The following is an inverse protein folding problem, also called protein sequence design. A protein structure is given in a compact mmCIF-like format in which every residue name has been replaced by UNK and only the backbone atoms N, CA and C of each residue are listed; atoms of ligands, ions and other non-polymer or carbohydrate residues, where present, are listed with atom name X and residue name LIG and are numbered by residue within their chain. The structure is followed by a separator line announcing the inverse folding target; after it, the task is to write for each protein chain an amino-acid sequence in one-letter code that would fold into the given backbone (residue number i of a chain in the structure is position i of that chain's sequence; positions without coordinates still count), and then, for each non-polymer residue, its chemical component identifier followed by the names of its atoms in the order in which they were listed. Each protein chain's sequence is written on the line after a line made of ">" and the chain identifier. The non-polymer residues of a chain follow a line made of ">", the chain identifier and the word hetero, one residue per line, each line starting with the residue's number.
data_IF_142740747882
#
_entry.id   IF_142740747882
#
_cell.length_a   1.000
_cell.length_b   1.000
_cell.length_c   1.000
_cell.angle_alpha   90.00
_cell.angle_beta   90.00
_cell.angle_gamma   90.00
#
_symmetry.space_group_name_H-M   'P 1'
#
loop_
_entity.id
_entity.type
_entity.pdbx_description
1 polymer ?
#
# COMPACT_ATOMS: atom_id res chain seq x y z
N UNK A 1 10.00 -10.22 -14.13
CA UNK A 1 10.88 -9.55 -12.76
C UNK A 1 11.24 -8.22 -13.17
N UNK A 2 10.54 -7.16 -14.08
CA UNK A 2 10.96 -6.15 -14.21
C UNK A 2 10.87 -5.29 -12.73
N UNK A 3 10.84 -5.51 -11.55
CA UNK A 3 10.75 -4.27 -9.80
C UNK A 3 9.01 -4.07 -9.64
N UNK A 4 8.44 -4.00 -10.87
CA UNK A 4 6.65 -3.67 -10.65
C UNK A 4 6.04 -3.79 -8.88
N UNK A 5 5.97 -5.02 -8.88
CA UNK A 5 5.54 -4.89 -7.51
C UNK A 5 6.12 -4.84 -6.58
N UNK A 6 7.60 -5.06 -6.64
CA UNK A 6 8.56 -4.31 -5.59
C UNK A 6 8.61 -2.68 -5.19
N UNK A 7 8.40 -2.06 -6.64
CA UNK A 7 7.89 -0.44 -6.09
C UNK A 7 6.88 -0.40 -5.81
N UNK A 8 5.81 -0.75 -6.00
CA UNK A 8 4.56 -0.41 -5.52
C UNK A 8 4.87 -0.92 -3.99
N UNK A 9 5.23 -1.87 -3.90
CA UNK A 9 5.27 -2.45 -2.11
C UNK A 9 6.33 -1.46 -1.30
N UNK A 10 7.02 -1.05 -2.11
CA UNK A 10 8.31 0.15 -1.19
C UNK A 10 7.14 1.26 -1.08
N UNK A 11 6.24 1.97 -2.21
CA UNK A 11 5.65 3.18 -2.36
C UNK A 11 4.29 2.85 -1.21
N UNK A 12 3.78 2.14 -0.86
CA UNK A 12 2.90 1.37 0.22
C UNK A 12 3.11 1.22 1.80
N UNK A 13 4.42 1.18 1.38
CA UNK A 13 5.02 0.92 3.16
C UNK A 13 5.23 -0.54 3.16
N UNK A 14 5.31 -1.74 2.69
CA UNK A 14 5.28 -2.74 2.56
C UNK A 14 6.71 -3.52 2.79
N UNK A 15 7.71 -2.79 2.05
CA UNK A 15 9.19 -2.74 1.48
C UNK A 15 9.42 -1.85 2.02
N UNK A 16 10.72 -1.57 2.53
CA UNK A 16 12.06 -0.64 2.86
C UNK A 16 12.61 -0.09 1.80
N UNK A 17 12.59 1.00 1.25
CA UNK A 17 13.40 0.74 0.23
C UNK A 17 15.20 1.17 0.54
N UNK A 18 15.82 0.78 -0.19
CA UNK A 18 17.42 1.08 0.32
C UNK A 18 17.44 2.55 0.04
N UNK A 19 17.39 3.12 -0.72
CA UNK A 19 17.63 4.99 -1.11
C UNK A 19 16.38 5.06 -1.98
N UNK A 20 16.56 6.57 -1.79
CA UNK A 20 15.17 7.59 -2.28
C UNK A 20 14.32 7.62 -0.92
N UNK A 21 13.51 8.68 -1.90
CA UNK A 21 12.06 8.88 -0.31
C UNK A 21 10.78 8.17 -1.40
N UNK A 22 10.27 8.20 -0.21
CA UNK A 22 8.41 8.28 -1.29
C UNK A 22 7.55 9.24 -0.21
N UNK A 23 7.30 10.16 -1.03
CA UNK A 23 6.70 11.66 -0.99
C UNK A 23 4.90 11.22 -1.02
N UNK A 24 4.06 11.46 -0.46
CA UNK A 24 2.66 11.46 -0.56
C UNK A 24 1.75 12.93 -0.66
N UNK A 25 2.01 13.85 -2.12
CA UNK A 25 2.08 15.08 -1.56
C UNK A 25 2.67 16.16 -1.04
N UNK A 26 2.97 16.43 -0.29
CA UNK A 26 3.89 17.29 0.31
C UNK A 26 4.36 16.14 1.69
N UNK A 27 3.94 15.12 2.18
CA UNK A 27 4.44 14.84 3.11
C UNK A 27 5.66 13.74 3.00
N UNK A 28 6.69 13.72 3.48
CA UNK A 28 7.99 12.50 3.01
C UNK A 28 6.89 11.27 3.93
N UNK A 29 6.14 9.83 3.34
CA UNK A 29 6.00 8.93 4.23
C UNK A 29 7.27 7.59 3.88
N UNK A 30 8.24 8.23 3.63
CA UNK A 30 9.48 6.81 3.55
C UNK A 30 9.32 6.03 5.03
N UNK A 31 9.39 6.70 6.26
CA UNK A 31 9.45 6.10 7.43
C UNK A 31 8.11 6.21 7.76
N UNK A 32 6.68 6.00 7.93
CA UNK A 32 5.71 5.50 8.06
C UNK A 32 5.25 3.93 7.63
N UNK A 33 4.79 3.42 8.00
CA UNK A 33 4.43 2.10 7.96
C UNK A 33 3.03 1.83 7.07
N UNK A 34 2.51 0.86 6.46
CA UNK A 34 1.57 0.86 5.58
C UNK A 34 0.43 2.02 5.99
N UNK A 35 -0.41 1.80 7.52
CA UNK A 35 -1.42 2.31 8.02
C UNK A 35 -1.38 3.21 8.23
N UNK A 36 -0.07 3.87 8.87
CA UNK A 36 -0.05 5.69 8.70
C UNK A 36 -0.05 6.07 7.56
N UNK A 37 0.54 5.39 6.00
CA UNK A 37 0.01 5.78 4.77
C UNK A 37 -1.39 5.56 4.38
N UNK A 38 -1.69 4.82 4.70
CA UNK A 38 -3.73 4.37 4.36
C UNK A 38 -4.16 5.78 5.33
N UNK A 39 -4.11 6.05 6.33
CA UNK A 39 -4.64 7.49 7.17
C UNK A 39 -4.32 8.49 6.34
N UNK A 40 -3.21 8.51 5.81
CA UNK A 40 -3.02 10.15 5.09
C UNK A 40 -4.03 9.88 3.45
N UNK A 41 -4.63 9.18 2.95
CA UNK A 41 -5.20 8.83 2.39
C UNK A 41 -4.69 7.90 1.04
N UNK A 42 -3.44 6.91 1.22
CA UNK A 42 -3.13 5.82 -0.11
C UNK A 42 -3.88 5.01 -0.10
N UNK A 43 -4.43 4.63 -0.82
CA UNK A 43 -5.11 3.39 -1.18
C UNK A 43 -4.29 2.44 -1.76
N UNK A 44 -4.49 0.57 -1.86
CA UNK A 44 -3.66 -0.47 -2.34
C UNK A 44 -4.24 -1.32 -2.93
N UNK A 45 -4.75 -2.16 -4.29
CA UNK A 45 -4.81 -2.97 -4.51
C UNK A 45 -3.94 -4.10 -4.85
N UNK A 46 -3.49 -5.36 -4.08
CA UNK A 46 -2.51 -6.14 -4.64
C UNK A 46 -2.85 -6.67 -6.06
N UNK A 47 -1.95 -7.65 -6.36
CA UNK A 47 -2.26 -8.14 -7.76
C UNK A 47 -2.68 -9.50 -7.34
N UNK A 48 -2.46 -10.23 -6.17
CA UNK A 48 -3.40 -11.62 -5.81
C UNK A 48 -4.55 -11.05 -5.07
N UNK A 49 -5.66 -11.45 -5.39
CA UNK A 49 -7.30 -11.30 -4.86
C UNK A 49 -7.24 -11.46 -3.11
N UNK A 50 -7.72 -10.31 -3.02
CA UNK A 50 -7.87 -9.47 -1.17
C UNK A 50 -9.15 -9.80 -0.36
N UNK A 51 -9.89 -10.39 -1.28
CA UNK A 51 -11.74 -10.48 -0.99
C UNK A 51 -11.48 -11.10 0.41
N UNK A 52 -12.52 -11.04 1.19
CA UNK A 52 -12.83 -11.83 2.47
C UNK A 52 -13.60 -12.96 1.42
N UNK A 53 -13.35 -13.85 1.21
CA UNK A 53 -14.26 -14.81 0.31
C UNK A 53 -15.30 -16.00 1.78
N UNK A 54 -15.43 -15.61 2.38
CA UNK A 54 -16.79 -16.01 3.37
C UNK A 54 -17.75 -15.04 3.70
N UNK A 55 -17.39 -13.26 3.25
CA UNK A 55 -18.03 -12.40 3.35
C UNK A 55 -19.23 -11.96 2.22
N UNK A 56 -20.38 -11.45 2.19
CA UNK A 56 -21.15 -11.81 0.85
C UNK A 56 -20.17 -9.71 0.56
N UNK A 57 -21.03 -9.66 -0.26
CA UNK A 57 -20.52 -8.05 -1.39
C UNK A 57 -20.41 -7.00 -0.62
N UNK A 58 -22.02 -7.18 0.45
CA UNK A 58 -22.17 -5.94 1.28
C UNK A 58 -21.16 -6.03 2.30
N UNK A 59 -20.83 -7.13 2.85
CA UNK A 59 -19.73 -7.05 4.35
C UNK A 59 -18.42 -7.11 3.65
N UNK A 60 -18.13 -6.77 2.64
CA UNK A 60 -16.42 -6.22 2.15
C UNK A 60 -16.57 -4.96 2.20
N UNK A 61 -17.22 -4.13 2.28
CA UNK A 61 -17.56 -2.42 1.90
C UNK A 61 -17.87 -2.32 2.98
N UNK A 62 -18.54 -2.49 3.76
CA UNK A 62 -19.40 -2.30 5.39
C UNK A 62 -18.15 -2.24 6.56
#
# INVERSE_FOLDING_TARGET
>A
GAGKTTTFNMVVGLVKPDEGAVHFGEADVSALPIHRRARLGMGYLTQEPSIFRKLTVEQNIL
#
